data_IF_284664602916
#
_entry.id   IF_284664602916
#
_cell.length_a   1.000
_cell.length_b   1.000
_cell.length_c   1.000
_cell.angle_alpha   90.00
_cell.angle_beta   90.00
_cell.angle_gamma   90.00
#
_symmetry.space_group_name_H-M   'P 1'
#
loop_
_entity.id
_entity.type
_entity.pdbx_description
1 polymer ?
#
# COMPACT_ATOMS: atom_id res chain seq x y z
N UNK A 1 -12.32 -5.34 19.33
CA UNK A 1 -13.03 -6.02 18.59
C UNK A 1 -12.11 -7.10 17.90
N UNK A 2 -12.83 -8.40 18.57
CA UNK A 2 -12.48 -9.69 17.94
C UNK A 2 -13.39 -10.33 16.79
N UNK A 3 -12.76 -10.60 15.89
CA UNK A 3 -13.05 -10.93 15.10
C UNK A 3 -13.26 -12.45 14.66
N UNK A 4 -14.56 -12.87 14.55
CA UNK A 4 -15.08 -14.83 14.46
C UNK A 4 -13.56 -14.94 12.78
N UNK A 5 -13.28 -15.91 13.15
CA UNK A 5 -12.56 -16.71 11.93
C UNK A 5 -13.82 -16.53 10.10
N UNK A 6 -14.94 -16.73 10.66
CA UNK A 6 -15.63 -16.72 9.73
C UNK A 6 -15.75 -15.07 9.41
N UNK A 7 -15.98 -14.29 10.09
CA UNK A 7 -16.35 -13.00 9.84
C UNK A 7 -14.94 -12.59 9.40
N UNK A 8 -13.53 -13.16 9.51
CA UNK A 8 -12.38 -12.83 8.36
C UNK A 8 -12.82 -13.37 7.64
N UNK A 9 -12.94 -14.65 6.95
CA UNK A 9 -12.93 -15.06 5.74
C UNK A 9 -13.92 -14.67 4.77
N UNK A 10 -15.27 -14.56 5.28
CA UNK A 10 -16.43 -13.50 4.42
C UNK A 10 -16.02 -12.08 4.22
N UNK A 11 -14.58 -11.20 4.55
CA UNK A 11 -13.82 -10.21 4.38
C UNK A 11 -13.36 -10.53 3.17
N UNK A 12 -12.74 -12.30 2.95
CA UNK A 12 -11.63 -12.46 1.54
C UNK A 12 -12.23 -12.53 0.73
N UNK A 13 -11.74 -11.83 -0.57
CA UNK A 13 -11.71 -12.72 -1.88
C UNK A 13 -11.54 -14.06 -2.02
N UNK A 14 -12.35 -14.90 -2.32
CA UNK A 14 -12.53 -16.41 -2.78
C UNK A 14 -11.21 -16.67 -3.61
N UNK A 15 -10.61 -15.85 -4.20
CA UNK A 15 -9.17 -15.98 -4.96
C UNK A 15 -7.95 -16.14 -3.93
N UNK A 16 -7.95 -15.47 -2.89
CA UNK A 16 -7.51 -15.45 -1.49
C UNK A 16 -7.44 -17.10 -0.82
N UNK A 17 -8.83 -17.26 -0.46
CA UNK A 17 -8.78 -18.45 -0.14
C UNK A 17 -8.80 -19.60 -0.23
N UNK A 18 -8.60 -19.77 -1.67
CA UNK A 18 -7.87 -21.01 -2.25
C UNK A 18 -7.01 -20.88 -3.27
N UNK A 19 -6.19 -19.81 -2.87
CA UNK A 19 -4.60 -19.55 -3.32
C UNK A 19 -3.81 -20.80 -2.45
N UNK A 20 -2.70 -21.17 -3.26
CA UNK A 20 -1.35 -21.95 -2.67
C UNK A 20 -0.80 -20.89 -1.80
N UNK A 21 0.45 -21.21 -1.64
CA UNK A 21 1.39 -20.31 -0.22
C UNK A 21 2.48 -19.92 -1.51
N UNK A 22 2.94 -20.84 -2.86
CA UNK A 22 3.15 -20.07 -3.57
C UNK A 22 2.31 -18.20 -4.21
N UNK A 23 1.07 -19.06 -4.54
CA UNK A 23 0.18 -17.83 -4.97
C UNK A 23 0.39 -16.14 -4.20
N UNK A 24 0.20 -16.59 -2.40
CA UNK A 24 0.43 -15.84 -1.87
C UNK A 24 1.82 -15.45 -1.40
N UNK A 25 3.17 -16.35 -1.81
CA UNK A 25 3.94 -15.24 -1.48
C UNK A 25 4.10 -13.87 -2.77
N UNK A 26 3.76 -14.15 -3.99
CA UNK A 26 3.41 -13.78 -4.90
C UNK A 26 2.70 -12.50 -4.67
N UNK A 27 1.47 -12.40 -4.07
CA UNK A 27 0.59 -11.70 -3.69
C UNK A 27 1.54 -10.56 -3.26
N UNK A 28 2.25 -11.50 -1.69
CA UNK A 28 2.55 -10.39 -0.79
C UNK A 28 3.57 -9.15 -1.42
N UNK A 29 4.72 -9.77 -2.28
CA UNK A 29 5.56 -9.10 -2.99
C UNK A 29 4.92 -8.00 -3.46
N UNK A 30 3.89 -8.70 -4.58
CA UNK A 30 2.96 -7.09 -5.20
C UNK A 30 2.67 -6.02 -4.24
N UNK A 31 2.31 -6.40 -2.87
CA UNK A 31 1.70 -5.70 -2.39
C UNK A 31 2.82 -4.80 -1.74
N UNK A 32 3.71 -5.46 -0.96
CA UNK A 32 5.08 -4.65 -0.67
C UNK A 32 5.89 -3.74 -1.58
N UNK A 33 5.90 -3.86 -2.49
CA UNK A 33 6.15 -3.05 -4.07
C UNK A 33 5.15 -2.00 -4.27
N UNK A 34 4.02 -2.05 -4.18
CA UNK A 34 2.51 -1.54 -4.29
C UNK A 34 3.25 0.36 -2.82
N UNK A 35 3.64 -1.02 -2.00
CA UNK A 35 3.54 0.13 -0.75
C UNK A 35 4.97 0.77 -0.66
N UNK A 36 6.04 0.60 -1.07
CA UNK A 36 7.45 0.99 -2.09
C UNK A 36 6.85 2.22 -2.93
N UNK A 37 5.87 1.87 -3.73
CA UNK A 37 5.14 2.69 -4.74
C UNK A 37 4.95 3.97 -4.48
N UNK A 38 3.84 4.34 -3.54
CA UNK A 38 3.21 5.09 -2.76
C UNK A 38 4.02 5.64 -1.58
N UNK A 39 5.02 5.48 -0.91
CA UNK A 39 5.68 5.92 -0.23
C UNK A 39 6.75 6.80 -0.94
N UNK A 40 7.37 5.95 -1.87
CA UNK A 40 7.67 7.17 -3.00
C UNK A 40 7.35 8.33 -3.53
N UNK A 41 5.71 8.35 -4.25
CA UNK A 41 5.06 9.16 -4.23
C UNK A 41 4.95 10.33 -3.52
N UNK A 42 4.50 10.39 -2.28
CA UNK A 42 4.28 10.71 -1.14
C UNK A 42 5.87 11.48 -0.86
N UNK A 43 6.79 10.75 -0.96
CA UNK A 43 8.22 11.86 -0.76
C UNK A 43 8.44 12.67 -1.62
N UNK A 44 7.71 12.26 -3.14
CA UNK A 44 8.00 13.10 -4.12
C UNK A 44 6.90 14.46 -3.89
N UNK A 45 5.77 14.20 -3.76
CA UNK A 45 4.89 15.31 -3.20
C UNK A 45 5.51 16.27 -2.04
N UNK A 46 6.35 15.86 -1.04
CA UNK A 46 6.44 16.81 -0.01
C UNK A 46 7.67 17.03 -1.06
N UNK A 47 8.80 17.08 -1.72
CA UNK A 47 9.75 17.82 -2.20
C UNK A 47 8.97 18.78 -3.29
N UNK A 48 8.17 18.60 -3.78
CA UNK A 48 7.50 19.38 -4.81
C UNK A 48 6.82 20.46 -4.04
N UNK A 49 6.25 20.22 -2.67
CA UNK A 49 5.46 21.19 -1.80
C UNK A 49 6.84 22.06 -1.27
N UNK A 50 8.00 21.61 -1.32
CA UNK A 50 9.17 22.24 -0.81
C UNK A 50 9.66 23.02 -1.18
N UNK A 51 9.73 22.43 -2.67
CA UNK A 51 9.87 23.17 -3.48
C UNK A 51 9.23 24.91 -4.10
N UNK A 52 8.23 24.88 -3.89
CA UNK A 52 7.22 25.56 -4.18
C UNK A 52 6.98 26.69 -3.32
N UNK A 53 6.93 26.15 -2.05
CA UNK A 53 7.49 26.98 -0.78
C UNK A 53 8.61 28.13 -0.88
N UNK A 54 9.55 27.18 -0.87
CA UNK A 54 10.77 27.90 -1.06
C UNK A 54 11.29 29.42 -2.30
N UNK A 55 10.44 28.89 -3.47
CA UNK A 55 10.54 29.86 -4.44
C UNK A 55 9.70 31.03 -3.91
N UNK A 56 8.84 30.69 -3.29
CA UNK A 56 7.49 31.67 -3.09
C UNK A 56 8.44 32.89 -2.18
N UNK A 57 8.96 32.24 -1.04
CA UNK A 57 10.09 33.52 -0.43
C UNK A 57 10.84 34.01 -0.65
N UNK A 58 11.27 33.56 -1.87
CA UNK A 58 12.53 34.36 -2.62
C UNK A 58 11.94 35.44 -3.79
N UNK A 59 10.76 35.46 -4.18
CA UNK A 59 10.02 36.09 -4.66
C UNK A 59 9.57 37.84 -4.39
#
# INVERSE_FOLDING_TARGET
>A
MELSLQQIVEGLPKTLLNATDRDLEGFQKIIDETIKLREGHRNLQKMIKNFSTSNIQRS
#
